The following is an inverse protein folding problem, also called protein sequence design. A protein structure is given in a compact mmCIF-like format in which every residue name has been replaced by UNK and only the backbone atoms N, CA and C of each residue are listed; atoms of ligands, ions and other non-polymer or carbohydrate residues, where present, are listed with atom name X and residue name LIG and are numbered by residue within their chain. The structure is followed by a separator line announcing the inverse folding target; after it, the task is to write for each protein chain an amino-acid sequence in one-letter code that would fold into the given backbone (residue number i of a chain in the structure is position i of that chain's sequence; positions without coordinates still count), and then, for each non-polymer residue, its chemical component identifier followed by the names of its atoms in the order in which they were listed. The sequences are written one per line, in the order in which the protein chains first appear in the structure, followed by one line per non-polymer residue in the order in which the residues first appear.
data_IF_734553381825
#
_entry.id   IF_734553381825
#
_cell.length_a   1.000
_cell.length_b   1.000
_cell.length_c   1.000
_cell.angle_alpha   90.00
_cell.angle_beta   90.00
_cell.angle_gamma   90.00
#
_symmetry.space_group_name_H-M   'P 1'
#
loop_
_entity.id
_entity.type
_entity.pdbx_description
1 polymer ?
#
# COMPACT_ATOMS: atom_id res chain seq x y z
N UNK A 1 -1.27 -13.38 -6.07
CA UNK A 1 -1.38 -11.25 -6.16
C UNK A 1 -2.96 -10.94 -6.06
N UNK A 2 -2.68 -9.74 -5.07
CA UNK A 2 -3.86 -8.94 -4.94
C UNK A 2 -4.39 -8.06 -6.45
N UNK A 3 -5.79 -7.69 -6.13
CA UNK A 3 -6.34 -7.00 -7.36
C UNK A 3 -6.17 -5.35 -6.15
N UNK A 4 -5.89 -4.62 -6.55
CA UNK A 4 -5.82 -2.91 -6.40
C UNK A 4 -7.70 -2.72 -6.08
N UNK A 5 -8.22 -1.90 -5.12
CA UNK A 5 -9.58 -1.53 -5.40
C UNK A 5 -10.08 -0.96 -6.46
N UNK A 6 -9.47 -0.06 -6.50
CA UNK A 6 -10.10 0.99 -7.67
C UNK A 6 -10.28 0.35 -9.10
N UNK A 7 -9.06 -0.57 -9.23
CA UNK A 7 -9.09 -1.43 -9.97
C UNK A 7 -10.43 -2.51 -10.32
N UNK A 8 -10.29 -3.62 -8.81
CA UNK A 8 -11.26 -4.42 -8.69
C UNK A 8 -13.26 -4.02 -8.92
N UNK A 9 -13.64 -2.77 -8.43
CA UNK A 9 -14.20 -2.21 -8.43
C UNK A 9 -14.85 -1.41 -10.27
N UNK A 10 -13.62 -1.57 -11.02
CA UNK A 10 -13.93 -1.02 -12.47
C UNK A 10 -14.31 -2.26 -12.62
N UNK A 11 -13.56 -3.87 -12.42
CA UNK A 11 -14.16 -5.07 -13.26
C UNK A 11 -15.51 -5.72 -12.47
N UNK A 12 -15.90 -5.21 -10.91
CA UNK A 12 -16.85 -5.37 -10.78
C UNK A 12 -18.36 -5.37 -11.55
N UNK A 13 -18.26 -3.43 -11.53
CA UNK A 13 -18.95 -3.22 -12.45
C UNK A 13 -19.27 -3.71 -14.13
N UNK A 14 -18.29 -3.86 -14.84
CA UNK A 14 -18.17 -4.45 -15.80
C UNK A 14 -18.34 -5.72 -15.90
N UNK A 15 -18.59 -6.79 -14.80
CA UNK A 15 -18.93 -7.86 -14.88
C UNK A 15 -20.69 -8.04 -14.12
N UNK A 16 -21.01 -6.56 -13.68
CA UNK A 16 -22.52 -6.84 -13.59
C UNK A 16 -23.05 -6.50 -14.75
N UNK A 17 -22.61 -5.57 -15.52
CA UNK A 17 -23.08 -4.42 -16.53
C UNK A 17 -23.84 -6.01 -17.66
N UNK A 18 -22.97 -7.20 -17.77
CA UNK A 18 -23.87 -8.12 -19.00
C UNK A 18 -23.94 -9.73 -18.48
N UNK A 19 -24.80 -10.09 -17.95
CA UNK A 19 -25.33 -11.36 -17.40
C UNK A 19 -25.38 -12.52 -18.15
N UNK A 20 -24.72 -13.56 -17.52
CA UNK A 20 -24.22 -14.26 -18.55
C UNK A 20 -22.54 -14.68 -19.49
N UNK A 21 -21.81 -13.60 -19.02
CA UNK A 21 -20.63 -13.68 -19.98
C UNK A 21 -19.64 -14.08 -19.00
N UNK A 22 -18.49 -14.74 -19.55
CA UNK A 22 -17.52 -15.74 -19.18
C UNK A 22 -16.47 -15.31 -18.64
N UNK A 23 -16.39 -14.27 -19.22
CA UNK A 23 -14.59 -13.19 -18.92
C UNK A 23 -15.43 -11.39 -18.70
N UNK A 24 -14.70 -10.79 -17.82
CA UNK A 24 -14.78 -9.52 -18.09
C UNK A 24 -14.47 -8.51 -19.02
N UNK A 25 -12.61 -9.28 -19.43
CA UNK A 25 -12.24 -8.54 -20.76
C UNK A 25 -12.10 -9.87 -21.39
N UNK A 26 -13.06 -9.25 -22.71
CA UNK A 26 -12.72 -10.27 -24.33
C UNK A 26 -12.07 -9.80 -24.96
N UNK A 27 -12.08 -8.75 -25.42
CA UNK A 27 -11.05 -7.87 -26.38
C UNK A 27 -9.97 -7.68 -26.26
N UNK A 28 -9.33 -8.31 -25.13
CA UNK A 28 -7.75 -8.75 -24.96
C UNK A 28 -7.44 -9.95 -25.69
N UNK A 29 -6.50 -10.11 -26.60
CA UNK A 29 -5.72 -11.53 -27.22
C UNK A 29 -5.08 -11.94 -26.69
N UNK A 30 -4.53 -13.08 -25.70
CA UNK A 30 -3.66 -13.10 -24.67
C UNK A 30 -2.15 -13.10 -25.43
N UNK A 31 -1.95 -13.37 -26.53
CA UNK A 31 -0.83 -13.83 -27.41
C UNK A 31 -0.46 -12.31 -27.91
N UNK A 32 -0.94 -11.29 -27.80
CA UNK A 32 -0.58 -10.25 -28.01
C UNK A 32 -0.92 -8.77 -27.52
N UNK A 33 -1.23 -8.99 -26.19
CA UNK A 33 -1.21 -7.87 -25.23
C UNK A 33 -0.71 -6.51 -25.30
N UNK A 34 0.81 -7.08 -25.89
CA UNK A 34 1.11 -5.37 -26.27
C UNK A 34 1.15 -4.72 -27.53
N UNK A 35 -0.24 -5.60 -28.26
CA UNK A 35 0.10 -4.69 -29.30
C UNK A 35 -1.74 -4.05 -29.01
N UNK A 36 -2.62 -4.45 -28.00
CA UNK A 36 -3.52 -4.03 -27.21
C UNK A 36 -3.40 -2.72 -26.33
N UNK A 37 -2.08 -2.31 -26.23
CA UNK A 37 -1.57 -1.58 -25.46
C UNK A 37 -1.53 -0.09 -26.23
N UNK A 38 -1.96 -0.14 -27.59
CA UNK A 38 -2.71 1.03 -28.06
C UNK A 38 -3.65 1.99 -27.30
N UNK A 39 -4.33 1.91 -26.21
CA UNK A 39 -4.68 2.28 -25.41
C UNK A 39 -4.16 3.38 -24.88
N UNK A 40 -2.47 3.20 -24.92
CA UNK A 40 -1.96 4.29 -24.35
C UNK A 40 -1.76 5.70 -25.16
N UNK A 41 -1.87 4.94 -26.28
CA UNK A 41 -1.66 5.95 -27.59
C UNK A 41 -3.02 6.84 -27.74
N UNK A 42 -3.89 6.34 -27.68
CA UNK A 42 -5.25 6.89 -27.44
C UNK A 42 -5.13 7.98 -26.39
N UNK A 43 -4.54 7.89 -24.64
CA UNK A 43 -4.69 8.27 -23.71
C UNK A 43 -2.97 9.85 -23.81
N UNK A 44 -2.96 9.99 -25.57
CA UNK A 44 -1.95 10.96 -25.55
C UNK A 44 -0.57 10.29 -25.07
N UNK A 45 -0.61 9.14 -24.03
CA UNK A 45 1.12 8.87 -23.83
C UNK A 45 1.66 8.08 -24.73
N UNK A 46 2.89 8.55 -25.07
CA UNK A 46 3.73 7.91 -25.56
C UNK A 46 4.31 6.47 -25.26
N UNK A 47 4.49 5.53 -26.48
CA UNK A 47 4.52 4.02 -26.11
C UNK A 47 5.85 4.13 -25.61
N UNK A 48 5.73 2.82 -24.66
CA UNK A 48 6.61 2.34 -23.79
C UNK A 48 7.41 1.62 -24.95
N UNK A 49 8.66 0.96 -25.02
CA UNK A 49 8.99 0.13 -25.33
C UNK A 49 9.07 -1.83 -25.43
N UNK A 50 8.81 -1.56 -23.46
CA UNK A 50 7.50 -2.38 -23.28
C UNK A 50 7.16 -2.46 -21.92
N UNK A 51 5.71 -2.18 -22.56
CA UNK A 51 4.64 -1.66 -21.52
C UNK A 51 4.04 -2.49 -20.46
N UNK A 52 4.11 -3.81 -20.59
CA UNK A 52 3.82 -4.42 -19.95
C UNK A 52 4.59 -4.67 -18.83
N UNK A 53 6.05 -4.65 -18.78
CA UNK A 53 7.48 -4.86 -18.32
C UNK A 53 7.17 -3.70 -17.23
N UNK A 54 6.99 -2.64 -17.89
CA UNK A 54 7.06 -0.79 -17.59
C UNK A 54 6.18 -0.99 -16.46
N UNK A 55 4.98 -1.23 -16.75
CA UNK A 55 3.36 -0.95 -15.85
C UNK A 55 3.75 -1.75 -14.80
N UNK A 56 4.48 -3.43 -14.64
CA UNK A 56 4.79 -4.45 -13.81
C UNK A 56 5.49 -3.71 -12.95
N UNK A 57 6.80 -2.99 -13.15
CA UNK A 57 7.35 -2.57 -12.22
C UNK A 57 7.38 -1.25 -11.67
N UNK A 58 5.96 -0.29 -12.33
CA UNK A 58 5.75 0.61 -11.63
C UNK A 58 4.85 0.13 -10.56
N UNK A 59 3.90 -1.08 -10.53
CA UNK A 59 2.81 -1.06 -9.81
C UNK A 59 3.62 -1.59 -8.71
N UNK A 60 5.29 -3.03 -9.04
CA UNK A 60 5.87 -3.20 -7.78
C UNK A 60 6.55 -1.86 -6.73
N UNK A 61 6.94 -1.14 -7.15
CA UNK A 61 7.34 0.37 -7.06
C UNK A 61 6.17 0.82 -6.06
N UNK A 62 5.15 1.20 -6.46
CA UNK A 62 4.16 1.57 -5.68
C UNK A 62 3.46 0.87 -4.33
N UNK A 63 3.94 -0.56 -4.72
CA UNK A 63 3.40 -1.80 -3.30
C UNK A 63 4.41 -1.65 -2.62
N UNK A 64 5.84 -1.63 -3.07
CA UNK A 64 6.72 -1.20 -2.19
C UNK A 64 7.20 -0.03 -1.05
N UNK A 65 6.35 1.01 -1.64
CA UNK A 65 5.92 1.93 -0.41
C UNK A 65 5.00 2.07 0.56
N UNK A 66 4.05 0.79 0.41
CA UNK A 66 2.92 0.39 1.01
C UNK A 66 3.16 -1.15 1.95
N UNK A 67 3.95 -2.02 1.50
CA UNK A 67 4.02 -3.33 1.91
C UNK A 67 5.29 -3.69 2.15
N UNK A 68 6.20 -4.38 3.16
CA UNK A 68 7.16 -5.09 3.32
C UNK A 68 7.89 -5.91 1.56
N UNK A 69 9.21 -5.88 1.55
CA UNK A 69 9.44 -6.20 0.77
C UNK A 69 9.49 -7.78 0.02
N UNK A 70 9.74 -8.44 1.63
CA UNK A 70 9.22 -10.07 0.67
C UNK A 70 7.63 -10.42 0.28
N UNK A 71 6.92 -9.71 1.28
CA UNK A 71 5.02 -9.64 0.79
C UNK A 71 5.01 -9.22 -0.76
N UNK A 72 5.89 -8.25 -1.31
CA UNK A 72 5.70 -7.55 -2.72
C UNK A 72 6.58 -8.92 -3.79
N UNK A 73 7.50 -9.07 -3.14
CA UNK A 73 8.03 -10.42 -4.59
C UNK A 73 7.32 -11.53 -4.12
N UNK A 74 7.11 -11.85 -3.19
CA UNK A 74 5.77 -12.91 -3.20
C UNK A 74 5.18 -13.28 -3.98
N UNK A 75 3.94 -11.62 -3.87
CA UNK A 75 2.98 -11.98 -4.84
C UNK A 75 3.49 -11.22 -6.08
N UNK A 76 4.36 -10.91 -6.61
CA UNK A 76 4.79 -11.01 -7.65
C UNK A 76 6.06 -11.86 -8.45
N UNK A 77 6.35 -13.30 -7.28
CA UNK A 77 7.02 -14.04 -7.94
C UNK A 77 8.68 -13.75 -8.99
N UNK A 78 9.24 -12.64 -8.22
CA UNK A 78 10.25 -12.15 -8.81
C UNK A 78 11.30 -12.15 -6.99
N UNK A 79 12.79 -12.12 -7.31
CA UNK A 79 13.34 -12.35 -6.22
C UNK A 79 13.80 -10.55 -5.07
N UNK A 80 13.80 -10.91 -4.16
CA UNK A 80 14.33 -10.01 -3.44
C UNK A 80 15.36 -8.65 -4.05
N UNK A 81 16.25 -9.72 -4.45
CA UNK A 81 17.64 -8.79 -5.22
C UNK A 81 17.11 -7.77 -6.66
N UNK A 82 16.11 -8.24 -7.04
CA UNK A 82 15.86 -8.02 -8.60
C UNK A 82 15.11 -6.60 -8.06
N UNK A 83 14.17 -6.88 -7.20
CA UNK A 83 12.91 -5.63 -6.33
C UNK A 83 14.05 -4.67 -5.92
N UNK A 84 15.08 -4.65 -4.80
CA UNK A 84 15.69 -3.99 -4.27
C UNK A 84 16.37 -3.07 -5.13
N UNK A 85 17.00 -3.42 -6.54
CA UNK A 85 17.76 -2.75 -7.71
C UNK A 85 17.23 -2.05 -8.31
N UNK A 86 15.62 -2.23 -8.13
CA UNK A 86 14.73 -1.43 -8.58
C UNK A 86 14.10 -0.35 -7.85
N UNK A 87 14.03 -0.41 -6.83
CA UNK A 87 13.48 0.53 -5.14
C UNK A 87 14.26 1.42 -4.85
N UNK A 88 15.38 1.37 -4.89
CA UNK A 88 16.64 1.65 -3.94
C UNK A 88 16.86 3.50 -4.21
N UNK A 89 15.69 4.39 -5.01
CA UNK A 89 15.70 5.37 -4.60
C UNK A 89 14.86 5.56 -4.14
N UNK A 90 14.58 6.51 -2.97
CA UNK A 90 14.08 7.23 -2.09
C UNK A 90 13.93 8.62 -2.55
N UNK A 91 12.10 8.76 -2.16
CA UNK A 91 11.46 9.82 -2.88
C UNK A 91 11.45 11.24 -2.26
N UNK A 92 11.67 11.96 -2.85
CA UNK A 92 11.06 13.27 -1.48
C UNK A 92 10.01 13.40 -0.93
N UNK A 93 8.74 12.24 -1.08
CA UNK A 93 7.33 12.07 -0.41
C UNK A 93 7.78 10.95 0.93
N UNK A 94 8.88 9.69 0.23
CA UNK A 94 9.27 9.16 2.12
C UNK A 94 9.83 10.06 2.65
N UNK A 95 10.55 11.13 2.25
CA UNK A 95 11.34 11.88 3.55
C UNK A 95 9.75 12.51 4.35
N UNK A 96 9.47 12.99 3.72
CA UNK A 96 8.17 13.39 4.01
C UNK A 96 7.07 12.71 5.04
N UNK A 97 7.06 11.33 4.60
CA UNK A 97 6.38 10.61 5.35
C UNK A 97 7.23 9.71 6.79
N UNK A 98 8.28 10.13 6.80
CA UNK A 98 9.56 9.34 7.69
C UNK A 98 9.54 10.33 8.42
N UNK A 99 9.53 11.90 8.36
CA UNK A 99 9.28 13.21 8.85
C UNK A 99 8.23 13.51 9.82
N UNK A 100 6.98 12.76 9.02
CA UNK A 100 5.69 13.05 9.58
C UNK A 100 5.00 14.10 9.80
N UNK A 101 5.77 14.65 8.11
CA UNK A 101 5.27 16.32 7.29
C UNK A 101 4.29 16.09 6.93
N UNK A 102 3.81 15.00 6.43
CA UNK A 102 2.39 14.32 5.62
C UNK A 102 0.87 14.45 7.22
N UNK A 103 1.46 14.58 8.12
CA UNK A 103 0.50 14.59 9.17
C UNK A 103 -0.86 15.88 8.64
N UNK A 104 -2.02 15.86 8.66
CA UNK A 104 -2.57 16.70 8.30
C UNK A 104 -2.82 17.32 10.23
N UNK A 105 -2.52 18.95 10.47
CA UNK A 105 -3.19 19.44 11.29
C UNK A 105 -4.51 19.53 11.77
N UNK A 106 -5.09 18.36 12.22
CA UNK A 106 -6.63 17.89 12.30
C UNK A 106 -7.23 16.81 12.64
N UNK A 107 -6.27 15.64 13.64
CA UNK A 107 -7.05 15.10 14.38
C UNK A 107 -6.41 14.96 15.42
N UNK A 108 -8.05 15.42 16.53
CA UNK A 108 -7.47 15.23 17.88
C UNK A 108 -7.40 13.36 18.63
N UNK A 109 -6.42 13.54 18.88
CA UNK A 109 -5.60 11.81 19.37
C UNK A 109 -6.47 12.69 20.97
N UNK A 110 -8.01 12.23 21.14
CA UNK A 110 -8.32 12.34 22.06
C UNK A 110 -7.75 11.73 23.26
N UNK A 111 -6.31 12.14 23.73
CA UNK A 111 -5.41 11.28 25.06
C UNK A 111 -6.61 11.47 26.28
N UNK A 112 -7.05 10.01 26.31
CA UNK A 112 -7.71 9.89 27.94
C UNK A 112 -7.04 9.79 28.93
N UNK A 113 -7.53 11.03 29.16
CA UNK A 113 -7.34 11.61 30.94
C UNK A 113 -7.88 10.38 31.40
N UNK A 114 -7.46 9.46 32.01
CA UNK A 114 -7.78 8.95 33.26
C UNK A 114 -6.97 9.15 34.42
N UNK A 115 -8.35 9.97 34.99
CA UNK A 115 -8.38 10.77 36.11
C UNK A 115 -7.67 10.31 37.18
N UNK A 116 -6.97 10.60 38.11
CA UNK A 116 -6.13 10.72 39.14
C UNK A 116 -7.05 9.93 40.59
N UNK A 117 -7.55 8.95 40.38
CA UNK A 117 -8.33 9.05 41.86
C UNK A 117 -7.71 8.67 43.04
N UNK A 118 -7.60 10.05 44.05
CA UNK A 118 -7.20 9.48 45.45
C UNK A 118 -7.81 8.79 46.07
N UNK A 119 -7.05 7.62 46.97
CA UNK A 119 -7.08 7.11 47.75
C UNK A 119 -6.05 7.65 48.85
N UNK A 120 -6.69 8.54 49.54
CA UNK A 120 -5.71 9.14 51.38
C UNK A 120 -6.00 7.71 52.51
N UNK A 121 -4.31 7.76 52.95
CA UNK A 121 -4.69 7.74 54.22
C UNK A 121 -4.12 6.07 54.61
N UNK A 122 -3.25 5.52 55.16
CA UNK A 122 -2.53 5.30 56.40
C UNK A 122 -1.15 4.99 56.65
N UNK A 123 -0.09 5.80 57.11
CA UNK A 123 0.78 5.93 57.66
C UNK A 123 1.40 4.70 58.91
N UNK A 124 1.42 3.86 58.09
CA UNK A 124 1.78 2.44 59.55
C UNK A 124 3.51 3.09 59.66
N UNK A 125 3.94 3.29 61.46
CA UNK A 125 4.62 3.55 61.72
C UNK A 125 6.16 2.18 61.72
N UNK A 126 6.98 2.33 61.30
CA UNK A 126 8.46 1.98 61.40
C UNK A 126 8.67 1.64 62.91
N UNK A 127 8.60 0.78 64.10
CA UNK A 127 9.27 0.86 65.33
C UNK A 127 10.59 -0.31 64.90
N UNK A 128 11.63 0.04 65.36
CA UNK A 128 12.85 -0.43 65.19
C UNK A 128 13.16 -0.31 67.03
N UNK A 129 13.57 -1.38 67.71
CA UNK A 129 13.78 -1.43 69.15
C UNK A 129 14.12 -2.71 69.52
N UNK A 130 15.76 -2.64 69.72
CA UNK A 130 16.57 -3.66 70.04
C UNK A 130 16.57 -3.51 71.73
N UNK A 131 16.11 -4.19 72.80
CA UNK A 131 16.89 -5.50 73.65
C UNK A 131 16.25 -6.24 74.12
#
# INVERSE_FOLDING_TARGET
MPIEPDLADLLFEAWMADEGREKVVTEVVRTNVWRDFQIARRAGIKAYSRPLHTLRKNRETDWLSQFPLHVVTEWLGNSPEVALKHYSRAEEGDFHRAAGLDRRPGRSDNVRKNDSGKRTGARRRRSNGRQ
#
